data_IF_018223605833
#
_entry.id   IF_018223605833
#
_cell.length_a   1.000
_cell.length_b   1.000
_cell.length_c   1.000
_cell.angle_alpha   90.00
_cell.angle_beta   90.00
_cell.angle_gamma   90.00
#
_symmetry.space_group_name_H-M   'P 1'
#
loop_
_entity.id
_entity.type
_entity.pdbx_description
1 polymer ?
#
# COMPACT_ATOMS: atom_id res chain seq x y z
N UNK A 1 -26.79 -9.65 8.61
CA UNK A 1 -26.57 -10.72 9.96
C UNK A 1 -26.28 -9.59 10.73
N UNK A 2 -26.23 -9.76 11.99
CA UNK A 2 -25.59 -9.05 12.71
C UNK A 2 -24.30 -9.29 13.29
N UNK A 3 -23.58 -8.60 12.23
CA UNK A 3 -21.96 -8.60 12.32
C UNK A 3 -21.21 -7.96 13.69
N UNK A 4 -20.39 -8.53 14.32
CA UNK A 4 -19.54 -7.99 15.71
C UNK A 4 -18.69 -6.70 15.07
N UNK A 5 -19.01 -5.52 15.11
CA UNK A 5 -18.38 -4.47 14.94
C UNK A 5 -17.66 -3.92 16.21
N UNK A 6 -16.05 -3.42 15.95
CA UNK A 6 -15.86 -2.40 16.91
C UNK A 6 -14.89 -1.23 16.02
N UNK A 7 -14.73 -0.29 17.20
CA UNK A 7 -13.90 0.41 16.67
C UNK A 7 -12.62 0.58 17.62
N UNK A 8 -11.26 0.08 17.47
CA UNK A 8 -10.24 -0.58 18.37
C UNK A 8 -9.49 0.65 19.20
N UNK A 9 -9.27 1.59 17.89
CA UNK A 9 -8.21 2.85 18.71
C UNK A 9 -9.19 3.99 18.84
N UNK A 10 -8.62 4.79 19.83
CA UNK A 10 -9.22 5.99 20.20
C UNK A 10 -8.28 7.44 19.60
N UNK A 11 -7.27 7.26 18.65
CA UNK A 11 -6.54 8.20 18.62
C UNK A 11 -6.91 9.01 17.11
N UNK A 12 -5.80 9.20 16.69
CA UNK A 12 -6.47 10.30 15.28
C UNK A 12 -6.59 8.77 14.25
N UNK A 13 -5.53 7.36 13.94
CA UNK A 13 -5.56 6.76 13.31
C UNK A 13 -6.37 5.49 13.79
N UNK A 14 -7.48 5.01 13.27
CA UNK A 14 -8.77 3.89 13.43
C UNK A 14 -8.17 2.91 12.90
N UNK A 15 -8.62 1.58 13.53
CA UNK A 15 -8.32 0.27 13.12
C UNK A 15 -9.79 0.01 13.49
N UNK A 16 -10.32 -0.85 13.07
CA UNK A 16 -11.82 -1.45 12.83
C UNK A 16 -11.44 -3.12 13.22
N UNK A 17 -13.07 -4.02 13.78
CA UNK A 17 -12.62 -5.30 14.21
C UNK A 17 -13.95 -5.58 13.31
N UNK A 18 -14.10 -6.42 12.40
CA UNK A 18 -15.33 -6.95 12.08
C UNK A 18 -15.12 -8.23 12.01
N UNK A 19 -16.11 -8.95 12.97
CA UNK A 19 -16.33 -10.82 13.01
C UNK A 19 -17.98 -11.05 12.96
N UNK A 20 -17.79 -13.11 12.12
CA UNK A 20 -18.63 -13.33 11.92
C UNK A 20 -19.08 -14.16 13.49
N UNK A 21 -20.17 -13.67 14.04
CA UNK A 21 -20.98 -13.93 15.51
C UNK A 21 -21.12 -15.70 15.45
N UNK A 22 -21.30 -16.51 14.33
CA UNK A 22 -21.32 -17.95 14.88
C UNK A 22 -19.83 -18.53 13.97
N UNK A 23 -19.62 -18.19 13.46
CA UNK A 23 -18.40 -18.95 12.99
C UNK A 23 -16.58 -18.44 13.51
N UNK A 24 -16.64 -16.87 14.51
CA UNK A 24 -16.21 -16.51 15.11
C UNK A 24 -14.79 -16.26 14.53
N UNK A 25 -14.68 -15.95 12.69
CA UNK A 25 -13.50 -15.85 12.17
C UNK A 25 -14.06 -14.38 11.97
N UNK A 26 -12.95 -13.67 12.05
CA UNK A 26 -12.57 -11.88 12.65
C UNK A 26 -11.57 -11.37 11.03
N UNK A 27 -11.80 -9.89 10.87
CA UNK A 27 -11.28 -9.77 10.11
C UNK A 27 -10.79 -8.13 11.00
N UNK A 28 -9.72 -7.73 10.78
CA UNK A 28 -8.86 -6.19 11.07
C UNK A 28 -8.61 -5.43 10.03
N UNK A 29 -8.95 -4.38 10.04
CA UNK A 29 -8.94 -3.52 9.21
C UNK A 29 -7.79 -1.93 9.99
N UNK A 30 -6.35 -1.65 9.06
CA UNK A 30 -5.58 -0.54 9.46
C UNK A 30 -5.35 -1.16 10.93
N UNK A 31 -4.55 -1.87 11.40
CA UNK A 31 -4.32 -2.22 12.47
C UNK A 31 -2.73 -1.71 12.83
N UNK A 32 -2.86 -0.54 13.97
CA UNK A 32 -1.49 -0.02 14.41
C UNK A 32 -0.57 -0.88 15.39
N UNK A 33 1.01 -1.00 14.64
CA UNK A 33 2.13 -1.76 15.07
C UNK A 33 2.01 -1.92 16.65
N UNK A 34 2.17 -0.74 17.45
CA UNK A 34 1.87 -0.17 18.90
C UNK A 34 1.19 -0.72 19.48
N UNK A 35 0.01 -1.46 18.84
CA UNK A 35 -1.20 -2.06 19.26
C UNK A 35 -1.35 -3.85 19.42
N UNK A 36 -0.41 -4.46 18.79
CA UNK A 36 -0.63 -5.96 18.69
C UNK A 36 -1.30 -6.32 19.71
N UNK A 37 -0.32 -6.74 20.89
CA UNK A 37 -0.85 -7.27 22.02
C UNK A 37 -2.39 -7.10 22.37
N UNK A 38 -2.85 -5.69 21.96
CA UNK A 38 -4.10 -5.22 22.58
C UNK A 38 -5.26 -5.90 21.55
N UNK A 39 -5.21 -5.85 20.40
CA UNK A 39 -5.75 -7.03 19.21
C UNK A 39 -5.59 -8.58 19.64
N UNK A 40 -4.57 -9.35 19.60
CA UNK A 40 -4.37 -10.38 20.29
C UNK A 40 -5.23 -10.46 21.42
N UNK A 41 -5.25 -10.19 22.41
CA UNK A 41 -6.04 -9.98 23.82
C UNK A 41 -7.75 -9.95 23.62
N UNK A 42 -7.64 -8.91 23.16
CA UNK A 42 -9.23 -9.13 22.40
C UNK A 42 -9.90 -9.94 21.74
N UNK A 43 -8.96 -10.75 20.99
CA UNK A 43 -9.27 -11.96 19.61
C UNK A 43 -9.62 -13.27 20.77
N UNK A 44 -8.83 -12.86 21.58
CA UNK A 44 -8.61 -14.15 22.62
C UNK A 44 -9.82 -14.46 23.71
N UNK A 45 -10.50 -12.66 24.18
CA UNK A 45 -11.48 -12.66 25.37
C UNK A 45 -12.45 -12.86 24.40
N UNK A 46 -13.21 -12.54 23.27
CA UNK A 46 -13.99 -12.88 22.27
C UNK A 46 -14.31 -13.98 21.90
N UNK A 47 -12.86 -14.90 21.74
CA UNK A 47 -13.29 -16.55 21.75
C UNK A 47 -13.06 -15.95 19.68
N UNK A 48 -12.45 -14.98 18.69
CA UNK A 48 -12.53 -14.39 17.69
C UNK A 48 -10.73 -15.30 17.52
N UNK A 49 -11.21 -15.67 15.82
CA UNK A 49 -9.81 -16.35 15.15
C UNK A 49 -9.90 -15.43 13.73
N UNK A 50 -8.56 -14.25 14.10
CA UNK A 50 -8.09 -13.34 12.90
C UNK A 50 -8.01 -14.43 11.76
N UNK A 51 -9.19 -13.92 10.63
CA UNK A 51 -8.84 -14.96 9.78
C UNK A 51 -7.71 -13.69 8.18
N UNK A 52 -7.95 -12.72 8.45
CA UNK A 52 -7.31 -11.85 7.62
C UNK A 52 -7.45 -10.94 8.52
N UNK A 53 -6.55 -9.87 8.06
CA UNK A 53 -5.85 -8.28 7.98
C UNK A 53 -5.84 -8.08 6.23
N UNK A 54 -6.60 -6.36 6.98
CA UNK A 54 -6.35 -5.46 5.32
C UNK A 54 -5.79 -4.41 6.00
N UNK A 55 -5.18 -4.07 5.03
CA UNK A 55 -4.89 -2.55 5.24
C UNK A 55 -5.57 -1.89 3.96
N UNK A 56 -6.18 -0.87 3.86
CA UNK A 56 -6.90 -0.12 2.90
C UNK A 56 -5.99 0.65 2.04
N UNK A 57 -4.87 1.00 2.05
CA UNK A 57 -3.76 1.46 1.58
C UNK A 57 -2.01 1.23 2.50
N UNK A 58 -1.36 1.90 1.62
CA UNK A 58 0.36 1.59 2.06
C UNK A 58 -0.06 3.00 2.98
N UNK A 59 -0.19 2.64 4.23
CA UNK A 59 0.22 4.09 5.17
C UNK A 59 1.52 4.85 5.44
N UNK A 60 1.86 5.92 5.50
CA UNK A 60 2.89 6.54 5.37
C UNK A 60 2.71 7.14 6.97
N UNK A 61 1.81 7.41 7.68
CA UNK A 61 2.10 8.61 8.64
C UNK A 61 1.71 6.93 9.97
N UNK A 62 1.71 5.94 9.92
CA UNK A 62 2.30 4.99 10.94
C UNK A 62 2.09 3.43 10.85
N UNK A 63 3.31 2.71 11.56
CA UNK A 63 3.62 1.46 10.67
C UNK A 63 2.75 0.91 11.10
N UNK A 64 2.09 0.14 10.30
CA UNK A 64 1.23 -1.30 10.24
C UNK A 64 1.26 -2.02 10.60
N UNK A 65 0.38 -3.24 11.99
CA UNK A 65 1.03 -4.16 12.52
C UNK A 65 0.89 -5.79 11.88
N UNK A 66 -0.10 -5.14 10.43
CA UNK A 66 -0.62 -6.12 9.59
C UNK A 66 0.17 -7.73 9.16
N UNK A 67 1.57 -7.33 9.00
CA UNK A 67 2.83 -8.44 9.09
C UNK A 67 2.88 -9.33 9.67
N UNK A 68 3.75 -8.56 11.34
CA UNK A 68 3.51 -9.49 12.71
C UNK A 68 2.45 -9.74 13.08
N UNK A 69 0.90 -9.20 12.86
CA UNK A 69 -0.34 -10.48 13.16
C UNK A 69 -0.26 -11.16 12.47
N UNK A 70 0.15 -11.36 11.17
CA UNK A 70 -0.17 -12.38 9.97
C UNK A 70 0.74 -13.35 10.75
N UNK A 71 2.06 -13.20 10.42
CA UNK A 71 2.99 -14.20 11.37
C UNK A 71 2.59 -14.47 12.58
N UNK A 72 1.96 -14.03 13.05
CA UNK A 72 1.80 -14.51 14.79
C UNK A 72 0.87 -15.72 14.70
N UNK A 73 -0.55 -15.14 13.87
CA UNK A 73 -1.82 -16.30 13.81
C UNK A 73 -2.19 -16.65 12.65
N UNK A 74 -1.25 -16.59 11.65
CA UNK A 74 -1.06 -17.19 10.05
C UNK A 74 -2.62 -16.58 9.32
N UNK A 75 -2.56 -15.73 9.62
CA UNK A 75 -4.01 -14.59 9.21
C UNK A 75 -3.56 -14.21 7.77
N UNK A 76 -4.66 -14.52 7.10
CA UNK A 76 -4.27 -13.96 5.34
C UNK A 76 -3.82 -11.83 5.37
N UNK A 77 -3.00 -11.85 4.62
CA UNK A 77 -2.69 -10.30 4.80
C UNK A 77 -3.35 -9.61 3.43
N UNK A 78 -4.18 -9.25 3.43
CA UNK A 78 -4.94 -8.97 2.13
C UNK A 78 -4.52 -7.18 1.81
N UNK A 79 -4.31 -6.73 0.59
CA UNK A 79 -4.39 -5.33 -0.06
C UNK A 79 -4.66 -5.46 -1.41
N UNK A 80 -4.68 -4.38 -1.89
CA UNK A 80 -4.96 -4.25 -3.30
C UNK A 80 -3.60 -4.39 -4.00
N UNK A 81 -4.02 -5.05 -5.17
CA UNK A 81 -2.74 -5.84 -6.36
C UNK A 81 -1.76 -4.54 -6.89
N UNK A 82 -2.02 -3.04 -6.35
CA UNK A 82 -0.84 -1.90 -6.60
C UNK A 82 -0.23 -1.90 -5.60
N UNK A 83 -0.41 -2.68 -3.95
CA UNK A 83 0.05 -2.71 -2.72
C UNK A 83 1.69 -3.17 -3.00
N UNK A 84 2.68 -2.13 -2.84
CA UNK A 84 3.95 -2.68 -3.01
C UNK A 84 4.51 -3.94 -2.31
N UNK A 85 3.96 -3.88 -1.17
CA UNK A 85 4.46 -4.75 0.15
C UNK A 85 4.72 -5.95 -0.27
N UNK A 86 5.60 -7.11 -0.13
CA UNK A 86 5.80 -8.10 -0.71
C UNK A 86 4.94 -9.31 0.35
N UNK A 87 5.07 -8.73 1.80
CA UNK A 87 4.33 -9.90 2.44
C UNK A 87 2.68 -10.20 2.32
N UNK A 88 1.84 -9.01 1.38
CA UNK A 88 0.37 -9.42 1.20
C UNK A 88 0.42 -10.61 0.48
N UNK A 89 -0.32 -12.35 1.08
CA UNK A 89 -0.60 -12.90 0.93
C UNK A 89 -1.96 -13.03 -0.29
N UNK A 90 -2.32 -12.25 -0.22
CA UNK A 90 -4.08 -11.99 -1.22
C UNK A 90 -3.87 -11.22 -1.76
N UNK A 91 -3.63 -10.80 -3.36
CA UNK A 91 -4.21 -9.51 -4.08
C UNK A 91 -5.72 -9.30 -3.93
N UNK A 92 -6.25 -7.96 -3.96
CA UNK A 92 -7.53 -7.80 -4.39
C UNK A 92 -8.10 -6.34 -5.65
N UNK A 93 -8.73 -6.69 -5.96
CA UNK A 93 -9.34 -5.88 -7.10
C UNK A 93 -10.38 -5.28 -7.15
N UNK A 94 -11.15 -4.11 -8.09
CA UNK A 94 -12.10 -3.74 -7.85
C UNK A 94 -13.36 -4.97 -7.64
N UNK A 95 -14.61 -5.08 -7.29
CA UNK A 95 -15.42 -5.98 -7.12
C UNK A 95 -15.35 -7.30 -6.21
N UNK A 96 -14.13 -7.48 -5.78
CA UNK A 96 -13.66 -8.80 -4.76
C UNK A 96 -14.53 -8.84 -3.81
N UNK A 97 -14.60 -10.08 -3.42
CA UNK A 97 -15.18 -10.31 -2.08
C UNK A 97 -14.43 -10.83 -1.17
N UNK A 98 -13.90 -10.50 0.15
CA UNK A 98 -13.67 -11.07 1.30
C UNK A 98 -14.19 -12.09 1.79
N UNK A 99 -14.28 -12.70 2.07
CA UNK A 99 -15.09 -13.67 3.17
C UNK A 99 -14.06 -13.46 4.38
N UNK A 100 -15.74 -13.31 5.67
CA UNK A 100 -14.77 -13.57 7.15
C UNK A 100 -16.26 -14.20 7.61
N UNK A 101 -15.84 -15.47 7.80
CA UNK A 101 -17.14 -16.47 8.02
C UNK A 101 -18.18 -16.19 7.11
N UNK A 102 -19.35 -16.18 7.64
CA UNK A 102 -20.83 -15.83 6.57
C UNK A 102 -20.78 -14.26 5.82
N UNK A 103 -19.92 -13.69 6.25
CA UNK A 103 -20.25 -12.23 5.80
C UNK A 103 -19.01 -12.16 4.54
N UNK A 104 -19.49 -11.71 3.55
CA UNK A 104 -18.84 -10.53 2.60
C UNK A 104 -18.51 -9.06 2.90
N UNK A 105 -17.20 -9.04 2.48
CA UNK A 105 -16.79 -7.56 3.06
C UNK A 105 -16.70 -7.13 1.53
N UNK A 106 -17.26 -6.28 0.58
CA UNK A 106 -17.06 -5.94 -0.90
C UNK A 106 -15.94 -5.30 -1.36
N UNK A 107 -15.13 -5.55 -1.63
CA UNK A 107 -13.80 -4.31 -2.18
C UNK A 107 -14.25 -3.30 -3.37
N UNK A 108 -13.90 -2.18 -3.13
CA UNK A 108 -14.44 -1.01 -4.19
C UNK A 108 -12.91 -0.18 -3.99
N UNK A 109 -12.30 -0.64 -5.21
CA UNK A 109 -10.81 -0.12 -5.72
C UNK A 109 -11.62 1.44 -5.55
N UNK A 110 -10.54 2.57 -4.50
CA UNK A 110 -10.73 3.89 -4.41
C UNK A 110 -9.55 4.53 -4.59
N UNK A 111 -8.49 4.57 -5.70
CA UNK A 111 -7.28 5.27 -5.69
C UNK A 111 -7.76 6.98 -5.67
N UNK A 112 -6.77 7.46 -5.33
CA UNK A 112 -6.42 8.99 -4.97
C UNK A 112 -5.60 9.55 -3.67
N UNK A 113 -6.07 8.79 -2.23
CA UNK A 113 -5.32 8.74 -1.73
C UNK A 113 -4.06 8.28 -1.66
N UNK A 114 -4.16 7.26 -2.42
CA UNK A 114 -3.02 6.42 -3.10
C UNK A 114 -3.12 5.67 -4.11
N UNK A 115 -1.93 5.16 -4.53
CA UNK A 115 -2.96 3.96 -5.98
C UNK A 115 -3.11 2.64 -5.76
N UNK A 116 -2.87 2.21 -4.76
CA UNK A 116 -3.41 1.00 -3.90
C UNK A 116 -4.77 1.74 -2.81
N UNK A 117 -5.22 2.09 -2.54
CA UNK A 117 -6.33 2.46 -1.98
C UNK A 117 -7.65 1.91 -2.25
N UNK A 118 -8.38 1.09 -1.20
CA UNK A 118 -9.38 0.34 -1.79
C UNK A 118 -10.44 1.13 -0.35
N UNK A 119 -11.50 0.95 -0.44
CA UNK A 119 -12.46 1.01 0.34
C UNK A 119 -13.50 -0.46 0.58
N UNK A 120 -13.87 -0.77 1.63
CA UNK A 120 -14.33 -2.13 2.07
C UNK A 120 -15.94 -1.91 2.71
N UNK A 121 -17.03 -2.34 1.98
CA UNK A 121 -18.25 -1.72 1.87
C UNK A 121 -18.86 -3.70 2.62
N UNK A 122 -19.36 -3.29 3.64
CA UNK A 122 -19.87 -4.73 4.64
C UNK A 122 -21.19 -3.98 4.91
N UNK A 123 -22.52 -4.51 4.84
CA UNK A 123 -23.92 -4.64 5.57
C UNK A 123 -24.59 -3.28 5.76
N UNK A 124 -23.97 -2.29 6.20
CA UNK A 124 -24.92 -1.16 6.66
C UNK A 124 -23.45 -0.40 6.46
N UNK A 125 -22.26 -0.36 6.09
CA UNK A 125 -21.37 0.39 6.40
C UNK A 125 -20.27 0.50 5.39
N UNK A 126 -19.33 1.37 5.42
CA UNK A 126 -17.98 1.40 4.71
C UNK A 126 -16.84 1.89 5.15
N UNK A 127 -15.69 0.98 4.96
CA UNK A 127 -14.47 1.45 5.82
C UNK A 127 -13.57 2.15 4.52
N UNK A 128 -13.38 3.42 4.48
CA UNK A 128 -13.34 4.21 3.34
C UNK A 128 -11.61 4.92 3.34
N UNK A 129 -10.68 3.83 4.24
CA UNK A 129 -9.74 4.69 4.36
C UNK A 129 -9.22 6.06 4.49
N UNK A 130 -8.36 6.30 3.73
CA UNK A 130 -8.08 7.84 3.77
C UNK A 130 -8.59 8.88 2.71
N UNK A 131 -9.27 8.07 1.88
CA UNK A 131 -10.20 8.01 0.67
C UNK A 131 -10.88 9.56 0.74
N UNK A 132 -12.38 9.32 1.58
CA UNK A 132 -13.20 10.04 2.59
C UNK A 132 -13.47 9.51 3.77
N UNK A 133 -13.03 10.95 4.43
CA UNK A 133 -12.73 11.11 5.98
C UNK A 133 -14.27 11.76 6.34
N UNK A 134 -14.41 12.45 7.61
CA UNK A 134 -15.76 12.88 8.01
C UNK A 134 -15.75 14.07 7.83
N UNK A 135 -16.55 15.04 7.08
CA UNK A 135 -16.03 16.36 6.92
C UNK A 135 -14.54 16.65 6.11
N UNK A 136 -14.15 15.80 5.60
CA UNK A 136 -12.77 15.98 4.88
C UNK A 136 -12.22 15.02 3.38
N UNK A 137 -11.43 14.96 3.38
CA UNK A 137 -11.16 13.85 2.35
C UNK A 137 -9.18 13.37 2.62
N UNK A 138 -8.61 12.67 2.55
CA UNK A 138 -7.20 12.62 2.44
C UNK A 138 -6.85 13.50 0.96
N UNK A 139 -5.09 13.62 1.80
CA UNK A 139 -4.27 14.52 0.92
C UNK A 139 -4.11 13.69 -0.53
N UNK A 140 -4.15 13.89 -1.82
CA UNK A 140 -3.57 13.57 -2.91
C UNK A 140 -2.33 13.83 -3.35
N UNK A 141 -1.69 14.37 -2.97
CA UNK A 141 -0.41 15.16 -3.33
C UNK A 141 1.54 14.14 -2.90
N UNK A 142 0.79 13.13 -2.20
CA UNK A 142 2.23 12.36 -2.49
C UNK A 142 2.16 10.65 -1.86
N UNK A 143 3.21 10.11 -2.43
CA UNK A 143 3.05 8.53 -2.11
C UNK A 143 1.74 8.18 -3.97
N UNK A 144 2.24 8.94 -5.03
CA UNK A 144 1.68 8.92 -6.26
C UNK A 144 -0.15 8.85 -6.32
N UNK A 145 -0.59 9.61 -5.23
CA UNK A 145 -1.74 10.93 -5.17
C UNK A 145 -2.15 11.19 -5.80
N UNK A 146 -3.35 11.37 -6.83
CA UNK A 146 -4.23 12.06 -7.35
C UNK A 146 -5.27 12.41 -7.08
N UNK A 147 -5.57 13.77 -6.99
CA UNK A 147 -6.91 14.31 -6.61
C UNK A 147 -8.11 14.22 -7.58
N UNK A 148 -7.56 14.00 -8.65
CA UNK A 148 -8.52 13.85 -9.67
C UNK A 148 -9.46 12.25 -9.86
N UNK A 149 -8.40 11.26 -9.40
CA UNK A 149 -8.82 9.72 -9.43
C UNK A 149 -9.65 10.23 -7.80
N UNK A 150 -8.87 10.74 -6.94
CA UNK A 150 -9.55 10.94 -5.45
C UNK A 150 -11.55 11.23 -5.89
N UNK A 151 -11.42 12.18 -6.27
CA UNK A 151 -12.69 12.92 -6.87
C UNK A 151 -13.44 11.81 -7.40
N UNK A 152 -12.98 11.21 -8.45
CA UNK A 152 -13.67 9.75 -9.50
C UNK A 152 -14.01 8.57 -8.46
N UNK A 153 -13.20 8.74 -7.56
CA UNK A 153 -13.54 7.19 -6.63
C UNK A 153 -14.45 7.70 -5.33
N UNK A 154 -14.70 8.44 -4.64
CA UNK A 154 -15.94 9.24 -4.02
C UNK A 154 -16.64 9.45 -4.38
N UNK A 155 -17.31 10.15 -6.11
CA UNK A 155 -18.31 10.13 -6.54
C UNK A 155 -19.06 9.24 -7.07
N UNK A 156 -18.13 8.64 -8.13
CA UNK A 156 -18.54 8.18 -9.18
C UNK A 156 -18.89 6.16 -8.10
N UNK A 157 -18.11 6.02 -6.77
CA UNK A 157 -18.04 4.73 -5.90
C UNK A 157 -18.76 4.84 -4.46
N UNK A 158 -18.04 6.12 -3.95
CA UNK A 158 -18.62 6.09 -2.28
C UNK A 158 -19.90 6.50 -2.45
N UNK A 159 -20.58 7.54 -3.46
CA UNK A 159 -21.68 8.63 -3.19
C UNK A 159 -22.75 7.89 -4.30
N UNK A 160 -22.31 6.92 -4.73
CA UNK A 160 -23.31 5.62 -5.50
C UNK A 160 -23.74 4.55 -4.31
N UNK A 161 -23.70 4.75 -2.93
CA UNK A 161 -24.34 3.70 -1.75
C UNK A 161 -25.23 4.74 -1.47
N UNK A 162 -26.50 3.82 -0.61
CA UNK A 162 -27.10 4.40 -0.04
C UNK A 162 -26.87 5.32 1.28
N UNK A 163 -27.44 6.79 1.32
CA UNK A 163 -27.27 8.01 2.00
C UNK A 163 -27.25 7.56 3.10
N UNK A 164 -28.04 6.21 3.70
CA UNK A 164 -27.77 5.93 5.29
C UNK A 164 -26.51 5.25 5.37
N UNK A 165 -25.22 4.43 4.45
CA UNK A 165 -24.55 3.72 5.07
C UNK A 165 -23.50 4.81 5.97
N UNK A 166 -22.68 3.82 6.89
CA UNK A 166 -22.01 4.73 7.83
C UNK A 166 -20.67 4.53 6.94
N UNK A 167 -20.24 5.59 7.04
CA UNK A 167 -18.34 6.39 6.84
C UNK A 167 -17.51 5.84 8.30
N UNK A 168 -16.95 5.27 7.71
CA UNK A 168 -15.43 5.06 8.50
C UNK A 168 -14.50 5.20 8.10
N UNK A 169 -13.90 6.31 8.55
CA UNK A 169 -12.27 6.68 7.84
C UNK A 169 -11.30 5.68 8.58
N UNK A 170 -10.27 5.88 7.80
CA UNK A 170 -8.95 5.65 8.85
C UNK A 170 -8.30 6.46 9.56
N UNK A 171 -8.70 7.51 9.16
CA UNK A 171 -8.53 9.20 10.19
C UNK A 171 -9.19 9.64 10.44
N UNK A 172 -8.98 10.12 11.84
CA UNK A 172 -10.09 11.03 12.49
C UNK A 172 -9.11 12.37 13.39
N UNK A 173 -8.95 13.78 13.00
CA UNK A 173 -8.51 14.39 13.66
C UNK A 173 -9.83 15.67 14.88
N UNK A 174 -10.82 15.24 15.08
CA UNK A 174 -11.68 15.81 15.68
C UNK A 174 -12.37 15.24 16.85
N UNK A 175 -11.94 13.77 17.51
CA UNK A 175 -12.57 12.50 17.74
C UNK A 175 -14.18 12.38 17.54
N UNK A 176 -14.05 12.43 16.14
CA UNK A 176 -15.57 11.72 15.67
C UNK A 176 -15.46 10.49 15.14
N UNK A 177 -16.54 9.71 15.14
CA UNK A 177 -16.34 8.22 15.47
C UNK A 177 -17.10 7.50 13.74
N UNK A 178 -17.95 8.07 13.30
CA UNK A 178 -18.81 8.11 12.55
C UNK A 178 -19.53 9.01 11.40
N UNK A 179 -19.55 8.90 10.15
CA UNK A 179 -20.56 9.86 9.28
C UNK A 179 -21.32 9.00 8.33
N UNK A 180 -22.31 9.44 7.90
CA UNK A 180 -22.88 8.85 6.41
C UNK A 180 -22.71 8.91 5.12
N UNK A 181 -23.02 8.82 4.40
CA UNK A 181 -22.79 8.71 2.87
C UNK A 181 -23.63 10.05 2.57
N UNK A 182 -24.96 10.41 2.76
CA UNK A 182 -25.71 10.89 2.98
C UNK A 182 -25.20 12.40 3.48
N UNK A 183 -24.66 12.47 4.82
CA UNK A 183 -23.61 14.05 4.92
C UNK A 183 -22.95 13.99 4.29
N UNK A 184 -21.81 13.05 4.10
CA UNK A 184 -20.89 13.85 2.94
C UNK A 184 -21.03 14.00 1.89
N UNK A 185 -21.62 13.56 1.52
CA UNK A 185 -22.53 13.81 -0.23
C UNK A 185 -23.00 15.76 0.09
N UNK A 186 -23.43 15.75 1.08
CA UNK A 186 -24.25 17.07 1.17
C UNK A 186 -23.59 18.30 1.93
N UNK A 187 -22.72 18.22 2.66
CA UNK A 187 -21.94 18.81 3.75
C UNK A 187 -20.68 18.68 3.72
N UNK A 188 -19.91 17.49 3.00
CA UNK A 188 -18.25 17.58 3.35
C UNK A 188 -17.91 18.78 2.51
N UNK A 189 -16.74 19.58 3.31
CA UNK A 189 -16.32 21.10 3.15
C UNK A 189 -15.92 21.20 1.38
N UNK A 190 -15.31 20.07 1.38
CA UNK A 190 -14.01 19.71 0.37
C UNK A 190 -15.09 19.05 -0.99
N UNK A 191 -15.72 18.50 -1.37
CA UNK A 191 -16.58 17.77 -2.05
C UNK A 191 -17.53 18.40 -2.53
N UNK A 192 -18.67 18.33 -1.96
CA UNK A 192 -19.76 18.87 -1.64
C UNK A 192 -20.28 19.27 -2.54
N UNK A 193 -21.07 19.83 -3.45
CA UNK A 193 -21.17 20.74 -4.73
C UNK A 193 -20.28 21.04 -5.71
N UNK A 194 -19.43 20.45 -5.60
CA UNK A 194 -18.22 20.75 -6.36
C UNK A 194 -18.37 19.71 -7.64
N UNK A 195 -17.71 20.52 -8.69
CA UNK A 195 -17.01 19.58 -9.82
C UNK A 195 -15.99 18.97 -9.50
N UNK A 196 -15.40 18.50 -10.55
CA UNK A 196 -14.17 17.68 -10.71
C UNK A 196 -12.94 18.77 -10.58
N UNK A 197 -13.41 19.65 -10.98
CA UNK A 197 -11.89 20.67 -11.63
C UNK A 197 -11.75 21.38 -10.19
N UNK A 198 -12.77 21.96 -9.40
CA UNK A 198 -13.23 22.84 -8.36
C UNK A 198 -12.22 22.14 -7.19
N UNK A 199 -12.54 20.89 -7.20
CA UNK A 199 -12.18 19.50 -6.25
C UNK A 199 -10.49 19.48 -6.38
N UNK A 200 -10.20 19.49 -7.42
CA UNK A 200 -8.58 19.23 -8.27
C UNK A 200 -7.80 20.55 -7.72
N UNK A 201 -8.77 21.39 -8.02
CA UNK A 201 -8.21 23.07 -7.44
C UNK A 201 -8.17 23.39 -5.84
N UNK A 202 -8.94 22.95 -5.16
CA UNK A 202 -9.14 22.98 -3.76
C UNK A 202 -8.09 22.09 -3.42
N UNK A 203 -8.40 21.02 -3.62
CA UNK A 203 -6.62 19.77 -2.77
C UNK A 203 -5.59 20.68 -3.11
N UNK A 204 -5.02 21.35 -4.93
CA UNK A 204 -3.70 22.06 -4.73
C UNK A 204 -3.71 22.93 -4.46
N UNK A 205 -4.63 23.82 -3.84
CA UNK A 205 -4.40 25.04 -2.70
C UNK A 205 -4.06 24.79 -1.33
N UNK A 206 -4.53 23.76 -0.72
CA UNK A 206 -4.10 23.35 0.69
C UNK A 206 -2.86 22.93 0.42
N UNK A 207 -2.15 23.73 1.47
CA UNK A 207 -0.29 23.51 1.57
C UNK A 207 -0.29 22.43 2.93
N UNK A 208 -0.46 21.04 2.59
CA UNK A 208 -0.09 20.16 3.57
C UNK A 208 1.21 19.78 3.75
N UNK A 209 1.56 20.46 4.86
CA UNK A 209 2.82 19.99 5.74
C UNK A 209 3.53 18.12 5.49
N UNK A 210 4.80 18.39 4.79
CA UNK A 210 5.22 16.96 4.70
C UNK A 210 5.91 16.60 6.02
N UNK A 211 4.90 15.19 6.19
CA UNK A 211 5.45 14.54 8.04
C UNK A 211 7.69 14.66 7.65
N UNK A 212 7.82 15.00 8.44
CA UNK A 212 9.32 15.08 8.72
C UNK A 212 9.75 13.27 8.40
N UNK A 213 8.80 12.29 8.80
CA UNK A 213 9.16 10.84 9.25
C UNK A 213 8.56 9.98 8.30
N UNK A 214 7.78 10.49 7.06
CA UNK A 214 6.74 9.53 6.07
C UNK A 214 7.81 8.68 5.52
N UNK A 215 9.21 9.04 5.64
CA UNK A 215 10.00 7.78 4.32
C UNK A 215 10.38 6.38 5.97
N UNK A 216 10.44 7.38 7.40
CA UNK A 216 10.64 5.84 8.06
C UNK A 216 9.36 5.25 8.53
N UNK A 217 8.56 5.78 7.69
CA UNK A 217 7.40 4.68 8.14
C UNK A 217 7.17 4.06 6.74
N UNK A 218 6.76 4.48 5.28
CA UNK A 218 6.42 4.91 4.17
C UNK A 218 7.11 3.24 3.88
N UNK A 219 8.54 3.28 3.93
CA UNK A 219 9.41 1.95 3.42
C UNK A 219 9.29 0.71 4.30
N UNK A 220 8.86 0.67 5.66
CA UNK A 220 8.67 -0.60 6.13
C UNK A 220 7.22 -1.02 5.29
N UNK A 221 6.44 -0.31 5.55
CA UNK A 221 5.00 -0.61 4.99
C UNK A 221 5.23 -0.79 3.34
N UNK A 222 5.99 -0.62 2.67
CA UNK A 222 6.48 -1.09 1.37
C UNK A 222 6.93 -2.24 1.33
N UNK A 223 7.75 -2.28 2.13
CA UNK A 223 8.82 -3.51 2.05
C UNK A 223 8.66 -4.70 2.55
N UNK A 224 7.80 -4.72 3.63
CA UNK A 224 7.72 -5.29 4.81
C UNK A 224 8.78 -5.95 5.61
N UNK A 225 9.68 -5.12 5.40
CA UNK A 225 11.29 -5.42 5.85
C UNK A 225 10.84 -4.73 7.80
N UNK A 226 11.28 -5.76 8.25
CA UNK A 226 11.58 -5.37 9.85
C UNK A 226 12.78 -5.92 10.97
N UNK A 227 13.70 -5.13 9.81
CA UNK A 227 15.16 -5.55 10.16
C UNK A 227 16.30 -4.22 10.67
N UNK A 228 16.65 -4.89 11.99
CA UNK A 228 17.52 -3.27 12.32
C UNK A 228 18.45 -3.41 11.89
N UNK A 229 19.55 -4.23 11.07
CA UNK A 229 20.40 -3.98 10.33
C UNK A 229 20.53 -3.22 8.94
N UNK A 230 19.02 -3.37 8.46
CA UNK A 230 18.50 -2.60 7.51
C UNK A 230 18.30 -1.03 7.79
N UNK A 231 19.18 0.09 7.52
CA UNK A 231 19.15 1.32 7.74
C UNK A 231 18.04 1.68 6.25
N UNK A 232 17.06 1.95 6.32
CA UNK A 232 16.18 2.83 5.41
C UNK A 232 16.62 3.85 5.05
N UNK A 233 16.79 4.27 3.42
CA UNK A 233 17.15 5.46 3.21
C UNK A 233 16.24 6.69 3.64
N UNK A 234 16.69 7.87 3.81
CA UNK A 234 16.21 9.08 3.99
C UNK A 234 15.55 9.88 2.72
N UNK A 235 14.61 10.77 2.38
CA UNK A 235 14.11 11.43 1.16
C UNK A 235 15.17 11.68 0.36
N UNK A 236 16.26 12.07 0.58
CA UNK A 236 17.77 12.70 0.01
C UNK A 236 18.45 11.72 -0.69
N UNK A 237 18.13 10.59 0.26
CA UNK A 237 19.22 9.13 -0.30
C UNK A 237 18.20 9.14 -1.59
N UNK A 238 16.75 8.62 -0.91
CA UNK A 238 15.74 8.57 -2.13
C UNK A 238 15.93 9.15 -3.71
N UNK A 239 15.63 10.56 -3.26
CA UNK A 239 15.95 11.66 -4.77
C UNK A 239 17.70 11.21 -5.03
N UNK A 240 18.36 10.54 -4.85
CA UNK A 240 19.99 10.60 -5.45
C UNK A 240 19.74 9.36 -6.56
N UNK A 241 18.32 8.39 -6.06
CA UNK A 241 18.43 6.96 -7.05
C UNK A 241 18.02 7.75 -8.75
N UNK A 242 18.84 7.63 -9.46
CA UNK A 242 18.89 7.87 -10.49
C UNK A 242 17.92 6.91 -11.27
N UNK A 243 16.74 7.27 -12.11
CA UNK A 243 15.79 7.00 -12.83
C UNK A 243 16.17 6.70 -14.06
N UNK A 244 15.72 5.43 -14.40
CA UNK A 244 16.00 5.09 -16.19
C UNK A 244 14.74 4.60 -16.25
N UNK A 245 14.53 5.44 -17.65
CA UNK A 245 13.66 4.75 -18.68
C UNK A 245 13.96 3.05 -19.47
N UNK A 246 12.55 2.66 -19.26
CA UNK A 246 12.94 1.13 -20.10
C UNK A 246 13.39 0.83 -20.97
N UNK A 247 13.48 2.21 -21.85
CA UNK A 247 14.50 2.08 -23.38
C UNK A 247 16.07 1.97 -23.12
N UNK A 248 16.38 3.03 -21.89
CA UNK A 248 17.54 3.61 -21.61
C UNK A 248 18.17 2.17 -20.65
N UNK A 249 17.20 1.41 -20.24
CA UNK A 249 17.77 -0.06 -19.60
C UNK A 249 17.69 -1.03 -20.76
N UNK A 250 17.20 -1.06 -21.54
CA UNK A 250 17.11 -2.06 -22.94
C UNK A 250 18.38 -1.73 -23.57
N UNK A 251 18.46 -0.57 -23.74
CA UNK A 251 19.88 0.49 -24.82
C UNK A 251 20.76 -0.64 -23.89
N UNK A 252 21.32 -0.17 -22.32
CA UNK A 252 22.62 -0.77 -21.55
C UNK A 252 23.16 -2.27 -21.35
N UNK A 253 21.81 -2.70 -21.66
CA UNK A 253 21.73 -4.45 -21.73
C UNK A 253 22.51 -5.25 -22.60
N UNK A 254 22.21 -3.81 -24.13
CA UNK A 254 23.26 -4.46 -25.46
C UNK A 254 24.33 -3.93 -25.41
N UNK A 255 25.08 -3.44 -24.34
CA UNK A 255 26.37 -3.10 -24.23
C UNK A 255 27.32 -4.38 -23.73
N UNK A 256 28.70 -3.50 -24.37
CA UNK A 256 29.47 -4.87 -23.62
C UNK A 256 29.53 -4.66 -22.02
N UNK A 257 29.33 -3.71 -21.46
CA UNK A 257 30.03 -3.32 -20.13
C UNK A 257 28.29 -3.62 -19.95
N UNK A 258 27.61 -4.33 -19.78
CA UNK A 258 25.93 -4.67 -19.33
C UNK A 258 25.83 -4.57 -17.97
N UNK A 259 25.23 -3.66 -17.40
CA UNK A 259 24.29 -3.44 -15.91
C UNK A 259 23.99 -4.77 -15.21
N UNK A 260 24.62 -5.17 -13.97
CA UNK A 260 23.66 -6.24 -13.25
C UNK A 260 22.35 -5.60 -13.07
N UNK A 261 21.37 -6.36 -13.61
CA UNK A 261 20.02 -6.34 -13.22
C UNK A 261 19.43 -6.94 -11.95
N UNK A 262 18.98 -6.69 -10.75
CA UNK A 262 18.49 -7.04 -9.65
C UNK A 262 17.16 -7.00 -9.79
N UNK A 263 15.94 -8.28 -9.97
CA UNK A 263 14.80 -7.89 -9.89
C UNK A 263 14.36 -7.99 -8.23
N UNK A 264 13.85 -7.44 -7.33
CA UNK A 264 13.37 -7.38 -6.59
C UNK A 264 12.06 -7.81 -6.16
N UNK A 265 11.29 -8.33 -6.59
CA UNK A 265 10.02 -8.94 -6.96
C UNK A 265 10.05 -10.21 -6.16
N UNK A 266 8.97 -10.36 -6.15
CA UNK A 266 8.70 -12.13 -5.10
C UNK A 266 9.00 -13.20 -6.37
N UNK A 267 9.43 -14.25 -5.73
CA UNK A 267 9.53 -15.01 -6.60
C UNK A 267 8.12 -15.51 -7.54
N UNK A 268 7.36 -15.74 -7.17
CA UNK A 268 5.77 -15.65 -8.01
C UNK A 268 5.39 -14.69 -9.21
N UNK A 269 6.06 -13.59 -8.47
CA UNK A 269 5.65 -12.44 -9.84
C UNK A 269 6.86 -12.37 -10.69
N UNK A 270 8.46 -13.15 -10.79
CA UNK A 270 9.63 -12.98 -11.61
C UNK A 270 8.93 -14.15 -12.46
N UNK A 271 8.32 -15.12 -12.13
CA UNK A 271 7.88 -16.39 -13.14
C UNK A 271 6.43 -16.21 -13.79
N UNK A 272 5.79 -14.92 -13.08
CA UNK A 272 4.38 -14.75 -13.31
C UNK A 272 3.94 -14.29 -14.97
N UNK A 273 3.31 -13.68 -15.12
CA UNK A 273 2.53 -12.80 -16.94
C UNK A 273 3.39 -11.89 -16.91
N UNK A 274 4.08 -10.97 -16.41
CA UNK A 274 5.20 -9.85 -16.93
C UNK A 274 6.43 -10.51 -17.50
N UNK A 275 6.86 -12.12 -17.23
CA UNK A 275 8.01 -12.44 -17.73
C UNK A 275 9.22 -11.60 -16.47
N UNK A 276 10.48 -11.84 -17.04
CA UNK A 276 11.84 -11.30 -16.49
C UNK A 276 12.15 -10.41 -16.91
N UNK A 277 13.43 -10.07 -16.86
CA UNK A 277 14.18 -8.95 -18.15
C UNK A 277 15.87 -10.01 -17.98
N UNK A 278 15.70 -10.90 -19.16
CA UNK A 278 16.93 -11.83 -19.44
C UNK A 278 18.15 -11.72 -18.32
N UNK A 279 18.62 -12.15 -17.58
CA UNK A 279 20.30 -12.72 -16.88
C UNK A 279 20.10 -11.36 -16.02
N UNK A 280 18.56 -11.08 -15.33
CA UNK A 280 18.06 -10.24 -14.19
C UNK A 280 18.50 -11.62 -12.71
N UNK A 281 19.23 -11.28 -11.94
CA UNK A 281 19.18 -11.61 -10.23
C UNK A 281 17.76 -11.41 -9.48
N UNK A 282 17.10 -12.91 -9.34
CA UNK A 282 16.46 -13.04 -8.26
C UNK A 282 16.45 -12.22 -6.72
N UNK A 283 16.63 -11.60 -6.29
CA UNK A 283 16.53 -11.22 -5.19
C UNK A 283 15.69 -10.17 -4.22
N UNK A 284 14.29 -10.63 -3.98
CA UNK A 284 13.53 -10.12 -3.23
C UNK A 284 13.89 -9.55 -2.40
N UNK A 285 13.30 -8.25 -2.52
CA UNK A 285 13.33 -7.13 -1.23
C UNK A 285 13.51 -7.34 0.08
N UNK A 286 12.79 -8.35 0.89
CA UNK A 286 13.11 -8.57 2.00
C UNK A 286 14.16 -9.51 2.17
N UNK A 287 14.72 -9.56 0.93
CA UNK A 287 15.82 -11.23 1.52
C UNK A 287 17.17 -10.20 1.25
N UNK A 288 17.18 -9.29 0.76
CA UNK A 288 17.94 -7.98 -0.25
C UNK A 288 19.37 -8.38 1.08
N UNK A 289 18.84 -8.16 2.22
CA UNK A 289 20.40 -7.52 3.18
C UNK A 289 20.67 -8.56 3.55
N UNK A 290 19.83 -10.14 3.82
CA UNK A 290 20.50 -11.54 4.18
C UNK A 290 21.03 -12.21 2.72
N UNK A 291 20.84 -11.72 1.80
CA UNK A 291 21.35 -11.97 0.24
C UNK A 291 22.41 -11.61 -0.04
N UNK A 292 22.97 -10.25 0.34
CA UNK A 292 23.94 -9.29 -0.37
C UNK A 292 25.44 -9.91 -0.30
N UNK A 293 25.75 -11.14 0.46
CA UNK A 293 26.81 -11.33 -0.30
C UNK A 293 26.81 -12.41 -1.32
N UNK A 294 26.05 -12.67 -2.27
CA UNK A 294 25.38 -12.75 -3.20
C UNK A 294 26.06 -11.77 -4.51
N UNK A 295 26.03 -10.63 -4.14
CA UNK A 295 26.22 -9.49 -4.99
C UNK A 295 27.69 -8.89 -4.57
N UNK A 296 28.26 -8.68 -3.88
CA UNK A 296 29.52 -7.94 -3.18
C UNK A 296 30.14 -7.82 -3.97
N UNK A 297 30.59 -9.05 -5.16
CA UNK A 297 31.15 -9.07 -5.87
C UNK A 297 31.25 -7.81 -7.28
N UNK A 298 29.56 -7.78 -6.84
CA UNK A 298 29.26 -6.03 -8.15
C UNK A 298 30.01 -5.01 -7.31
N UNK A 299 30.06 -4.48 -6.76
CA UNK A 299 29.78 -3.53 -5.87
C UNK A 299 30.38 -2.44 -6.72
N UNK A 300 31.97 -2.48 -7.91
CA UNK A 300 31.86 -1.44 -8.73
C UNK A 300 31.27 -1.71 -10.36
N UNK A 301 30.18 -2.76 -10.32
CA UNK A 301 29.22 -2.50 -11.83
C UNK A 301 28.11 -1.62 -11.64
N UNK A 302 27.88 -1.40 -12.52
CA UNK A 302 26.06 -0.78 -13.28
C UNK A 302 25.09 -1.52 -12.25
N UNK A 303 24.27 -1.23 -11.48
CA UNK A 303 23.33 -1.74 -10.80
C UNK A 303 21.83 -1.21 -10.97
N UNK A 304 21.06 -2.22 -11.83
CA UNK A 304 19.67 -1.36 -11.91
C UNK A 304 19.20 -1.93 -11.08
N UNK A 305 17.83 -1.90 -10.38
CA UNK A 305 17.21 -2.53 -9.28
C UNK A 305 15.56 -2.41 -10.28
N UNK A 306 14.97 -3.71 -10.32
CA UNK A 306 14.06 -3.86 -11.37
C UNK A 306 12.64 -3.97 -10.02
N UNK A 307 11.66 -3.52 -10.29
CA UNK A 307 9.97 -4.03 -9.63
C UNK A 307 9.18 -4.02 -10.56
N UNK A 308 8.34 -4.58 -9.77
CA UNK A 308 6.90 -4.68 -10.70
C UNK A 308 6.26 -3.25 -11.12
N UNK A 309 6.42 -1.97 -10.40
CA UNK A 309 6.38 -0.69 -10.70
C UNK A 309 7.14 0.45 -10.22
N UNK A 310 8.11 0.55 -9.92
CA UNK A 310 9.52 0.89 -9.74
C UNK A 310 9.48 1.60 -8.41
N UNK A 311 8.16 1.39 -7.38
CA UNK A 311 8.50 1.38 -5.62
C UNK A 311 9.23 0.49 -4.91
N UNK A 312 9.36 -0.40 -5.09
CA UNK A 312 10.22 -1.32 -4.31
C UNK A 312 11.45 -1.51 -4.82
N UNK A 313 11.83 -1.15 -6.14
CA UNK A 313 13.29 -1.06 -6.49
C UNK A 313 13.84 0.41 -6.40
N UNK A 314 12.83 1.22 -5.93
CA UNK A 314 13.44 3.02 -5.50
C UNK A 314 13.99 2.29 -4.45
N UNK A 315 13.27 1.86 -3.47
CA UNK A 315 13.54 1.64 -1.83
C UNK A 315 15.06 0.84 -2.33
N UNK A 316 14.92 -0.63 -2.93
CA UNK A 316 16.25 -1.93 -2.87
C UNK A 316 17.13 -0.89 -4.04
N UNK A 317 17.35 0.40 -4.37
CA UNK A 317 18.40 1.11 -5.16
C UNK A 317 19.24 2.16 -4.05
N UNK A 318 18.40 2.40 -3.24
CA UNK A 318 19.20 3.33 -2.27
C UNK A 318 19.53 2.32 -0.92
N UNK A 319 19.18 1.34 -0.68
CA UNK A 319 19.18 0.54 0.28
C UNK A 319 21.00 -0.31 -0.42
N UNK A 320 21.17 -0.30 -1.72
CA UNK A 320 22.12 -0.56 -2.00
C UNK A 320 23.63 0.23 -2.02
N UNK A 321 22.52 1.41 -2.22
CA UNK A 321 23.52 2.57 -2.03
C UNK A 321 24.31 2.88 -0.95
N UNK A 322 23.14 2.98 -0.12
CA UNK A 322 23.47 3.05 1.85
C UNK A 322 24.76 1.69 1.74
N UNK A 323 24.41 0.59 1.47
CA UNK A 323 25.49 -0.73 1.83
C UNK A 323 26.82 -0.21 0.54
N UNK A 324 27.09 0.75 -0.19
CA UNK A 324 28.62 0.28 -0.91
C UNK A 324 28.23 0.83 -2.12
N UNK A 325 27.32 0.05 -2.79
CA UNK A 325 27.11 0.42 -4.29
C UNK A 325 26.87 1.66 -4.99
N UNK A 326 28.35 2.13 -5.79
CA UNK A 326 28.45 3.84 -6.29
C UNK A 326 27.43 4.21 -7.43
N UNK A 327 27.18 2.98 -8.03
CA UNK A 327 26.49 2.90 -9.09
C UNK A 327 25.06 2.18 -9.48
N UNK A 328 23.99 2.36 -8.58
CA UNK A 328 23.11 1.75 -8.39
C UNK A 328 21.55 3.29 -8.89
N UNK A 329 20.79 2.66 -10.05
CA UNK A 329 19.77 2.77 -10.63
C UNK A 329 18.42 2.24 -10.33
N UNK A 330 17.07 3.57 -10.69
CA UNK A 330 16.05 2.24 -10.35
C UNK A 330 15.17 2.26 -12.03
N UNK A 331 14.90 1.10 -12.17
CA UNK A 331 13.75 1.23 -13.71
C UNK A 331 12.58 1.55 -13.27
N UNK A 332 12.09 2.78 -13.20
CA UNK A 332 11.38 3.91 -13.59
C UNK A 332 10.05 2.65 -14.32
N UNK A 333 8.89 2.70 -13.32
CA UNK A 333 7.83 2.23 -13.57
C UNK A 333 7.84 1.30 -13.51
N UNK A 334 9.14 -0.10 -13.49
CA UNK A 334 9.05 -0.97 -13.51
C UNK A 334 8.48 -2.25 -14.82
N UNK A 335 8.48 -3.25 -14.45
CA UNK A 335 8.07 -4.23 -15.66
C UNK A 335 6.95 -4.13 -15.87
N UNK A 336 6.00 -3.49 -15.63
CA UNK A 336 4.28 -2.58 -16.12
C UNK A 336 5.12 -2.13 -17.15
N UNK A 337 5.62 -0.57 -17.25
CA UNK A 337 6.09 0.00 -18.27
C UNK A 337 7.23 -0.45 -19.52
N UNK A 338 8.29 -1.73 -18.78
CA UNK A 338 8.53 -2.96 -19.47
C UNK A 338 7.63 -3.15 -21.01
N UNK A 339 6.70 -4.08 -20.26
CA UNK A 339 5.66 -4.83 -20.73
C UNK A 339 4.86 -4.18 -21.67
N UNK A 340 4.57 -2.52 -21.53
CA UNK A 340 3.73 -1.85 -22.25
C UNK A 340 4.11 -1.54 -23.27
N UNK A 341 5.72 -1.38 -23.27
CA UNK A 341 6.61 -1.23 -24.65
C UNK A 341 7.24 -2.05 -25.12
N UNK A 342 6.83 -3.55 -24.92
CA UNK A 342 7.28 -4.52 -26.15
C UNK A 342 8.02 -5.17 -25.43
N UNK A 343 8.97 -4.75 -24.97
CA UNK A 343 10.84 -4.94 -24.71
C UNK A 343 10.24 -6.09 -23.94
N UNK A 344 11.84 -7.24 -24.55
CA UNK A 344 12.24 -8.42 -24.05
C UNK A 344 12.10 -8.75 -23.03
N UNK A 345 11.22 -10.02 -22.87
CA UNK A 345 11.29 -10.82 -21.27
C UNK A 345 11.64 -12.46 -21.57
N UNK A 346 12.24 -12.69 -19.99
CA UNK A 346 12.10 -14.73 -20.19
C UNK A 346 11.11 -14.86 -19.40
N UNK A 347 10.50 -15.89 -19.60
CA UNK A 347 9.42 -16.73 -18.61
C UNK A 347 10.37 -18.36 -17.81
#
# INVERSE_FOLDING_TARGET
>A
MNLIFRELNRGKCKTYLVACPRTKRALLIDPLREHISRYLALLAYHQLTLDAVVDTHTHADHPTASFQLCDLVDARLIMHRRAPAPAVTQHVENGDDIAVGDARVRVLYTPGHTPDSVSLHVEDRVFTGDVLLIQGTGRADFAGGDAGQQYDSIVEKLFTLPDETLVFPAHDYRGNTSSTIGQEKGTNPRIAGRTRQQYVDLMASINFPMPEKIQEVLQPNQSAIEDDRTKFPDLAELNRVRQLSAEEVHAMLGAADAPLVIDVRESSEYRGELGHIAGSLLIPLRELAARLGEIESHRGRRVIAVCRSGVRSTTAAAILYGLGFEQVYNLKDGMVDWNDRKLPVER
#
